data_IF_872912153912
#
_entry.id   IF_872912153912
#
_cell.length_a   1.000
_cell.length_b   1.000
_cell.length_c   1.000
_cell.angle_alpha   90.00
_cell.angle_beta   90.00
_cell.angle_gamma   90.00
#
_symmetry.space_group_name_H-M   'P 1'
#
loop_
_entity.id
_entity.type
_entity.pdbx_description
1 polymer ?
#
# COMPACT_ATOMS: atom_id res chain seq x y z
N UNK A 1 4.20 43.09 -1.56
CA UNK A 1 5.80 42.87 -0.33
C UNK A 1 6.72 43.66 -1.00
N UNK A 2 6.90 43.17 -2.16
CA UNK A 2 7.97 44.43 -2.77
C UNK A 2 7.24 45.29 -3.38
N UNK A 3 6.72 45.62 -4.07
CA UNK A 3 5.90 46.95 -4.08
C UNK A 3 5.44 47.42 -3.03
N UNK A 4 4.89 47.03 -1.97
CA UNK A 4 4.41 47.71 -0.80
C UNK A 4 5.63 48.17 0.22
N UNK A 5 6.65 47.54 0.16
CA UNK A 5 8.26 48.06 0.68
C UNK A 5 8.96 48.97 -0.03
N UNK A 6 8.66 48.76 -1.19
CA UNK A 6 9.45 49.53 -2.40
C UNK A 6 11.03 48.97 -2.18
N UNK A 7 10.49 47.63 -2.35
CA UNK A 7 12.31 47.40 -2.15
C UNK A 7 11.90 45.92 -2.98
N UNK A 8 13.66 45.62 -4.04
CA UNK A 8 13.55 44.13 -4.99
C UNK A 8 12.80 42.86 -4.46
N UNK A 9 12.43 42.13 -4.91
CA UNK A 9 11.87 41.15 -5.18
C UNK A 9 12.99 39.91 -4.16
N UNK A 10 13.69 39.80 -4.46
CA UNK A 10 14.81 39.17 -3.49
C UNK A 10 15.07 39.55 -2.07
N UNK A 11 15.33 41.01 -2.02
CA UNK A 11 14.88 41.78 -0.42
C UNK A 11 13.43 41.80 0.38
N UNK A 12 12.03 41.50 -0.78
CA UNK A 12 11.11 40.96 -0.21
C UNK A 12 11.10 39.49 0.26
N UNK A 13 11.64 39.01 -0.89
CA UNK A 13 11.36 37.72 -0.14
C UNK A 13 12.44 36.97 1.27
N UNK A 14 13.53 38.12 1.50
CA UNK A 14 14.37 37.98 2.73
C UNK A 14 13.30 38.59 4.23
N UNK A 15 13.01 39.92 3.26
CA UNK A 15 12.18 40.13 4.82
C UNK A 15 11.04 39.45 5.18
N UNK A 16 10.59 37.98 4.10
CA UNK A 16 9.34 37.49 4.21
C UNK A 16 9.58 36.19 5.25
N UNK A 17 11.19 35.57 4.84
CA UNK A 17 11.46 34.87 5.51
C UNK A 17 11.76 35.00 7.10
N UNK A 18 11.74 36.45 7.21
CA UNK A 18 12.23 36.55 8.76
C UNK A 18 10.91 36.98 9.70
N UNK A 19 11.43 36.60 10.91
CA UNK A 19 9.92 36.31 12.16
C UNK A 19 9.92 37.74 12.31
N UNK A 20 10.45 38.77 12.72
CA UNK A 20 10.00 39.88 12.53
C UNK A 20 9.56 40.89 11.13
N UNK A 21 8.06 40.84 11.03
CA UNK A 21 7.84 41.56 9.83
C UNK A 21 7.25 43.01 9.70
N UNK A 22 7.74 43.97 9.05
CA UNK A 22 7.30 45.41 9.19
C UNK A 22 5.71 45.32 9.01
N UNK A 23 4.90 46.07 9.79
CA UNK A 23 3.76 46.14 9.55
C UNK A 23 2.96 46.41 7.94
N UNK A 24 3.83 47.12 7.05
CA UNK A 24 2.85 47.20 5.60
C UNK A 24 2.69 45.90 5.06
N UNK A 25 4.63 44.94 5.15
CA UNK A 25 4.33 43.35 4.63
C UNK A 25 3.17 42.21 5.04
N UNK A 26 3.02 42.66 6.38
CA UNK A 26 1.95 41.85 7.16
C UNK A 26 0.46 42.61 6.95
N UNK A 27 0.73 43.80 6.44
CA UNK A 27 -1.13 43.95 5.84
C UNK A 27 -0.95 43.25 4.60
N UNK A 28 0.08 43.74 3.92
CA UNK A 28 0.43 43.30 2.09
C UNK A 28 0.19 41.17 2.41
N UNK A 29 0.68 40.80 3.40
CA UNK A 29 0.65 39.43 3.07
C UNK A 29 -0.49 38.89 3.66
N UNK A 30 -1.53 39.34 4.50
CA UNK A 30 -2.83 39.37 4.87
C UNK A 30 -3.79 39.49 3.95
N UNK A 31 -3.68 40.66 2.87
CA UNK A 31 -4.89 40.96 1.99
C UNK A 31 -4.06 39.75 0.38
N UNK A 32 -2.83 39.09 0.20
CA UNK A 32 -3.08 38.09 -0.75
C UNK A 32 -2.74 37.02 -0.40
N UNK A 33 -2.98 36.63 1.26
CA UNK A 33 -3.39 35.43 1.88
C UNK A 33 -5.20 35.52 1.63
N UNK A 34 -5.70 36.70 1.79
CA UNK A 34 -7.21 36.36 2.01
C UNK A 34 -7.95 36.39 0.34
N UNK A 35 -7.06 36.72 -0.78
CA UNK A 35 -7.78 36.23 -2.17
C UNK A 35 -7.21 35.00 -2.21
N UNK A 36 -6.14 34.54 -2.04
CA UNK A 36 -5.71 32.95 -1.96
C UNK A 36 -6.64 31.69 -1.22
N UNK A 37 -6.92 32.28 -0.03
CA UNK A 37 -8.16 31.59 0.57
C UNK A 37 -9.50 31.57 -0.16
N UNK A 38 -10.10 33.05 -0.91
CA UNK A 38 -10.84 32.49 -1.65
C UNK A 38 -11.13 32.09 -2.57
N UNK A 39 -10.15 31.55 -3.44
CA UNK A 39 -9.80 31.07 -4.64
C UNK A 39 -9.84 29.48 -3.89
N UNK A 40 -9.26 29.23 -2.77
CA UNK A 40 -9.66 27.80 -2.73
C UNK A 40 -10.58 27.58 -2.08
N UNK A 41 -11.73 28.22 -0.99
CA UNK A 41 -12.93 28.14 -1.17
C UNK A 41 -13.65 27.99 -2.59
N UNK A 42 -13.60 28.43 -3.50
CA UNK A 42 -14.21 28.69 -4.90
C UNK A 42 -14.11 27.32 -5.71
N UNK A 43 -12.66 26.66 -4.88
CA UNK A 43 -12.44 25.38 -5.64
C UNK A 43 -13.24 24.37 -4.99
N UNK A 44 -13.23 24.31 -3.61
CA UNK A 44 -13.77 23.42 -2.51
C UNK A 44 -15.55 23.44 -2.92
N UNK A 45 -15.99 24.45 -3.60
CA UNK A 45 -17.37 25.09 -3.60
C UNK A 45 -17.41 24.04 -5.04
N UNK A 46 -16.94 24.17 -5.92
CA UNK A 46 -16.63 23.68 -7.56
C UNK A 46 -16.74 22.19 -7.48
N UNK A 47 -15.71 21.31 -6.40
CA UNK A 47 -15.48 20.08 -6.39
C UNK A 47 -16.77 19.08 -5.65
N UNK A 48 -17.44 19.92 -4.76
CA UNK A 48 -18.47 19.81 -4.13
C UNK A 48 -19.73 19.45 -5.13
N UNK A 49 -20.15 20.18 -5.80
CA UNK A 49 -20.78 20.48 -6.81
C UNK A 49 -21.17 20.03 -7.77
N UNK A 50 -19.40 19.47 -8.09
CA UNK A 50 -19.59 18.39 -9.03
C UNK A 50 -19.43 16.72 -8.51
N UNK A 51 -19.57 16.65 -6.86
CA UNK A 51 -19.91 15.29 -6.25
C UNK A 51 -18.42 14.86 -6.47
N UNK A 52 -17.02 15.80 -6.41
CA UNK A 52 -16.08 14.86 -6.18
C UNK A 52 -15.67 14.94 -4.62
N UNK A 53 -15.83 16.22 -4.29
CA UNK A 53 -16.00 15.68 -2.38
C UNK A 53 -17.33 15.90 -2.15
N UNK A 54 -17.64 14.53 -1.25
CA UNK A 54 -19.13 14.19 -0.61
C UNK A 54 -19.43 15.25 0.46
N UNK A 55 -18.38 16.14 0.98
CA UNK A 55 -18.62 17.28 2.07
C UNK A 55 -17.04 17.82 2.78
N UNK A 56 -17.60 19.09 2.87
CA UNK A 56 -16.39 19.74 3.08
C UNK A 56 -15.27 19.23 3.92
N UNK A 57 -14.29 19.65 3.80
CA UNK A 57 -12.88 19.24 4.77
C UNK A 57 -12.68 19.48 5.89
N UNK A 58 -12.94 18.43 6.84
CA UNK A 58 -12.19 18.67 8.44
C UNK A 58 -11.45 18.98 8.77
N UNK A 59 -10.50 18.95 8.16
CA UNK A 59 -8.95 19.69 8.04
C UNK A 59 -8.27 20.11 7.13
N UNK A 60 -7.34 20.54 7.41
CA UNK A 60 -6.47 21.34 6.27
C UNK A 60 -5.15 21.07 6.61
N UNK A 61 -4.29 20.32 5.73
CA UNK A 61 -2.47 20.83 5.92
C UNK A 61 -2.10 21.13 4.87
N UNK A 62 -0.78 22.05 5.46
CA UNK A 62 0.30 23.07 4.78
C UNK A 62 1.38 21.85 4.39
N UNK A 63 1.36 22.42 2.80
CA UNK A 63 2.88 21.86 2.82
C UNK A 63 3.70 23.27 1.87
N UNK A 64 4.56 22.55 1.36
CA UNK A 64 5.80 23.99 0.41
C UNK A 64 5.99 25.14 1.73
N UNK A 65 7.01 25.44 0.99
CA UNK A 65 7.54 26.80 1.18
C UNK A 65 6.48 27.86 1.82
N UNK A 66 5.33 28.16 1.09
CA UNK A 66 4.20 29.18 1.48
C UNK A 66 3.53 28.80 2.70
N UNK A 67 3.48 27.56 3.31
CA UNK A 67 3.33 27.38 4.67
C UNK A 67 4.25 28.12 5.71
N UNK A 68 5.03 28.06 5.64
CA UNK A 68 5.67 29.35 6.29
C UNK A 68 5.76 31.00 6.43
N UNK A 69 4.74 31.01 5.48
CA UNK A 69 4.53 32.58 5.62
C UNK A 69 3.51 32.50 7.15
N UNK A 70 4.34 33.46 7.83
CA UNK A 70 3.86 33.93 9.12
C UNK A 70 2.05 34.44 8.87
N UNK A 71 1.43 33.90 10.16
CA UNK A 71 -0.23 34.42 10.34
C UNK A 71 -0.82 33.91 9.29
N UNK A 72 -0.08 32.81 8.66
CA UNK A 72 -0.66 31.94 7.04
C UNK A 72 -2.23 31.27 7.70
N UNK A 73 -1.29 30.50 8.83
CA UNK A 73 -2.12 28.96 9.55
C UNK A 73 -3.08 29.77 10.48
N UNK A 74 -2.98 30.71 11.01
CA UNK A 74 -4.35 31.75 12.13
C UNK A 74 -5.27 32.02 11.11
N UNK A 75 -4.85 32.59 9.61
CA UNK A 75 -6.00 33.35 8.47
C UNK A 75 -6.68 32.22 7.98
N UNK A 76 -5.93 31.00 7.79
CA UNK A 76 -6.92 29.68 7.45
C UNK A 76 -7.52 28.97 8.31
N UNK A 77 -7.37 28.92 9.34
CA UNK A 77 -8.02 28.63 10.67
C UNK A 77 -9.43 28.86 10.87
N UNK A 78 -9.40 30.62 11.09
CA UNK A 78 -10.06 31.76 11.02
C UNK A 78 -11.57 31.23 9.87
N UNK A 79 -10.44 31.49 8.55
CA UNK A 79 -11.70 31.53 7.63
C UNK A 79 -12.15 30.49 6.86
N UNK A 80 -11.55 29.11 6.64
CA UNK A 80 -12.44 27.88 6.96
C UNK A 80 -13.09 27.34 8.02
N UNK A 81 -12.78 28.00 9.40
CA UNK A 81 -12.96 27.34 10.87
C UNK A 81 -13.34 25.61 10.88
N UNK A 82 -11.65 25.06 10.30
CA UNK A 82 -10.77 24.14 10.73
C UNK A 82 -9.59 24.23 11.30
N UNK A 83 -9.29 22.80 11.92
CA UNK A 83 -7.81 22.77 12.25
C UNK A 83 -7.04 22.93 11.24
N UNK A 84 -6.09 23.79 10.85
CA UNK A 84 -4.56 23.53 10.51
C UNK A 84 -3.78 22.93 10.85
N UNK A 85 -2.87 22.17 9.88
CA UNK A 85 -1.65 21.07 10.36
C UNK A 85 -0.44 21.73 9.38
N UNK A 86 0.61 21.60 9.65
CA UNK A 86 1.97 21.71 9.18
C UNK A 86 2.10 20.54 8.86
N UNK A 87 2.19 19.97 7.36
CA UNK A 87 3.10 18.74 7.27
C UNK A 87 4.25 18.08 7.96
N UNK A 88 4.07 17.04 7.90
CA UNK A 88 5.58 16.28 8.60
C UNK A 88 5.81 14.81 8.44
N UNK A 89 5.85 14.48 7.07
CA UNK A 89 5.84 13.47 6.70
C UNK A 89 6.66 12.27 7.67
N UNK A 90 7.79 13.05 8.20
CA UNK A 90 9.01 11.99 8.71
C UNK A 90 8.14 11.20 9.50
N UNK A 91 7.53 12.00 10.24
CA UNK A 91 6.45 12.05 11.83
C UNK A 91 5.11 10.91 11.47
N UNK A 92 4.67 11.24 10.20
CA UNK A 92 3.71 10.86 9.83
C UNK A 92 3.63 9.33 9.14
N UNK A 93 4.81 8.78 8.23
CA UNK A 93 5.07 7.42 8.10
C UNK A 93 6.26 7.04 9.27
N UNK A 94 6.33 7.63 10.43
CA UNK A 94 7.39 6.41 11.41
C UNK A 94 8.67 6.46 11.36
N UNK A 95 9.56 6.92 10.05
CA UNK A 95 10.58 7.28 9.49
C UNK A 95 11.74 7.69 10.57
N UNK A 96 12.19 6.70 11.15
CA UNK A 96 13.57 6.67 11.70
C UNK A 96 14.68 7.45 11.17
N UNK A 97 14.82 9.07 11.71
CA UNK A 97 15.66 9.93 11.22
C UNK A 97 17.11 9.90 12.18
N UNK A 98 18.38 10.15 11.68
CA UNK A 98 19.43 10.19 12.40
C UNK A 98 19.29 11.94 13.33
N UNK A 99 19.57 11.85 14.36
CA UNK A 99 19.34 13.26 15.41
C UNK A 99 19.63 14.24 14.81
N UNK A 100 20.92 14.46 14.12
CA UNK A 100 21.50 15.79 13.75
C UNK A 100 20.87 15.61 12.17
N UNK A 101 20.31 14.79 11.43
CA UNK A 101 19.73 15.19 10.58
C UNK A 101 18.13 15.39 10.53
N UNK A 102 17.31 15.35 11.76
CA UNK A 102 16.09 15.38 12.34
C UNK A 102 16.49 17.18 12.56
N UNK A 103 17.16 17.55 12.97
CA UNK A 103 17.69 18.99 13.51
C UNK A 103 17.39 20.13 12.46
N UNK A 104 18.21 19.56 11.28
CA UNK A 104 17.98 20.66 9.71
C UNK A 104 17.27 20.18 9.04
N UNK A 105 15.98 19.06 9.24
CA UNK A 105 14.67 18.62 8.69
C UNK A 105 13.94 19.77 8.55
N UNK A 106 13.67 20.64 7.66
CA UNK A 106 12.47 21.51 7.26
C UNK A 106 11.30 20.36 6.67
N UNK A 107 10.20 20.07 7.31
CA UNK A 107 9.52 19.43 6.49
C UNK A 107 8.84 19.86 5.15
N UNK A 108 8.26 22.08 5.26
CA UNK A 108 8.04 23.01 4.39
C UNK A 108 8.94 22.40 2.99
N UNK A 109 9.88 22.01 3.23
CA UNK A 109 11.26 21.88 1.94
C UNK A 109 11.66 20.63 1.30
N UNK A 110 11.29 19.64 2.52
CA UNK A 110 12.27 18.52 1.88
C UNK A 110 10.94 17.43 2.19
N UNK A 111 9.80 17.21 2.45
CA UNK A 111 8.83 16.49 2.50
C UNK A 111 8.29 16.34 1.03
N UNK A 112 8.76 16.60 0.26
CA UNK A 112 8.19 16.86 -0.88
C UNK A 112 9.28 15.51 -1.82
N UNK A 113 10.40 15.81 -1.94
CA UNK A 113 11.61 15.10 -1.53
C UNK A 113 11.45 13.65 -1.38
N UNK A 114 11.19 13.35 0.08
CA UNK A 114 10.94 12.24 0.96
C UNK A 114 9.89 11.64 0.62
N UNK A 115 8.78 12.02 0.31
CA UNK A 115 7.61 11.38 -0.72
C UNK A 115 8.00 10.59 -2.19
N UNK A 116 8.63 11.07 -2.62
CA UNK A 116 8.85 10.62 -3.93
C UNK A 116 10.15 9.37 -3.59
N UNK A 117 11.57 10.13 -2.78
CA UNK A 117 12.23 8.67 -2.08
C UNK A 117 12.03 7.42 -1.38
N UNK A 118 10.49 8.22 -0.51
CA UNK A 118 9.99 7.05 -0.21
C UNK A 118 8.95 5.84 -0.86
N UNK A 119 8.89 6.54 -2.31
CA UNK A 119 7.94 5.83 -3.52
C UNK A 119 8.12 3.90 -3.03
N UNK A 120 9.24 3.93 -3.27
CA UNK A 120 9.62 1.87 -3.56
C UNK A 120 9.14 1.47 -1.86
N UNK A 121 8.84 2.03 -1.26
CA UNK A 121 8.63 2.03 0.34
C UNK A 121 7.10 1.47 1.05
N UNK A 122 6.33 2.46 0.11
CA UNK A 122 4.91 3.06 0.19
C UNK A 122 4.48 1.58 -0.83
N UNK A 123 3.48 1.19 -0.67
CA UNK A 123 2.82 0.54 -1.53
C UNK A 123 1.55 0.95 -2.08
N UNK A 124 1.61 2.76 -2.45
CA UNK A 124 0.50 3.84 -2.85
C UNK A 124 0.57 3.01 -4.37
N UNK A 125 -0.31 3.78 -5.34
CA UNK A 125 -0.70 3.87 -6.16
C UNK A 125 0.35 5.17 -6.90
N UNK A 126 0.93 5.11 -7.82
CA UNK A 126 1.74 6.68 -7.98
C UNK A 126 2.43 6.31 -9.66
N UNK A 127 2.59 7.19 -10.33
CA UNK A 127 2.73 7.22 -12.08
C UNK A 127 4.18 6.57 -12.05
N UNK A 128 4.87 5.83 -13.15
CA UNK A 128 5.60 5.94 -13.64
C UNK A 128 5.83 6.40 -14.84
N UNK A 129 6.38 7.38 -15.01
CA UNK A 129 6.66 8.01 -16.72
C UNK A 129 7.86 7.61 -16.92
N UNK A 130 8.41 6.35 -16.40
CA UNK A 130 9.93 5.88 -17.16
C UNK A 130 9.39 4.85 -18.30
N UNK A 131 9.54 4.80 -19.69
CA UNK A 131 8.58 4.45 -20.61
C UNK A 131 9.24 2.84 -20.86
N UNK A 132 10.50 2.42 -20.05
CA UNK A 132 11.15 1.10 -20.46
C UNK A 132 10.82 0.62 -18.88
N UNK A 133 10.22 0.78 -17.78
CA UNK A 133 10.18 0.13 -16.42
C UNK A 133 8.67 -0.87 -16.70
N UNK A 134 8.17 -1.07 -17.81
CA UNK A 134 7.01 -1.69 -17.82
C UNK A 134 7.58 -3.23 -18.65
N UNK A 135 8.77 -3.18 -19.12
CA UNK A 135 9.72 -3.98 -19.56
C UNK A 135 10.14 -5.20 -18.22
N UNK A 136 10.79 -4.82 -17.10
CA UNK A 136 11.29 -5.74 -16.09
C UNK A 136 10.41 -6.01 -15.14
N UNK A 137 8.96 -5.71 -15.35
CA UNK A 137 7.64 -6.02 -14.33
C UNK A 137 7.43 -7.29 -15.11
N UNK A 138 7.10 -7.35 -16.55
CA UNK A 138 6.81 -8.86 -16.73
C UNK A 138 6.66 -10.12 -16.50
N UNK A 139 7.96 -10.31 -16.04
CA UNK A 139 8.33 -11.31 -15.42
C UNK A 139 7.98 -11.85 -14.13
N UNK A 140 7.04 -11.02 -13.34
CA UNK A 140 6.76 -11.29 -12.08
C UNK A 140 4.91 -11.76 -11.82
N UNK A 141 4.46 -11.50 -13.28
CA UNK A 141 3.04 -12.06 -13.03
C UNK A 141 3.14 -13.36 -14.13
N UNK A 142 4.02 -13.81 -14.88
CA UNK A 142 4.54 -14.57 -15.85
C UNK A 142 4.47 -16.22 -14.81
N UNK A 143 5.43 -15.77 -13.72
CA UNK A 143 6.11 -16.85 -12.79
C UNK A 143 4.86 -17.08 -11.78
N UNK A 144 4.07 -16.13 -11.35
CA UNK A 144 2.67 -16.45 -10.18
C UNK A 144 2.08 -17.73 -11.50
N UNK A 145 1.90 -17.50 -12.94
CA UNK A 145 0.83 -17.81 -13.80
C UNK A 145 1.37 -19.56 -13.94
N UNK A 146 2.81 -18.84 -14.55
CA UNK A 146 3.53 -20.14 -14.63
C UNK A 146 3.30 -21.54 -13.47
N UNK A 147 3.70 -21.03 -12.36
CA UNK A 147 3.43 -21.63 -10.73
C UNK A 147 2.24 -22.42 -10.63
N UNK A 148 0.79 -21.55 -10.99
CA UNK A 148 -0.13 -22.06 -11.06
C UNK A 148 -0.64 -23.60 -11.99
N UNK A 149 -0.23 -22.91 -13.52
CA UNK A 149 -0.02 -23.74 -14.57
C UNK A 149 0.92 -25.09 -14.13
N UNK A 150 1.65 -25.08 -13.22
CA UNK A 150 3.06 -26.49 -12.70
C UNK A 150 1.80 -26.93 -11.42
N UNK A 151 1.13 -25.92 -10.33
CA UNK A 151 0.68 -26.95 -9.48
C UNK A 151 -0.28 -27.62 -9.70
N UNK A 152 -1.46 -26.91 -11.37
CA UNK A 152 -2.96 -28.27 -11.84
C UNK A 152 -2.12 -29.42 -12.41
N UNK A 153 -0.73 -29.39 -12.67
CA UNK A 153 -0.19 -30.52 -13.46
C UNK A 153 0.53 -31.37 -12.60
N UNK A 154 1.06 -30.66 -11.74
CA UNK A 154 1.30 -32.05 -10.29
C UNK A 154 0.28 -32.36 -9.42
N UNK A 155 -0.81 -31.42 -9.43
CA UNK A 155 -1.57 -31.93 -8.86
C UNK A 155 -2.86 -33.33 -10.10
N UNK A 156 -2.96 -33.49 -11.12
CA UNK A 156 -3.38 -34.30 -11.82
C UNK A 156 -2.42 -35.53 -11.94
N UNK A 157 -0.88 -35.24 -11.91
CA UNK A 157 0.00 -36.27 -12.37
C UNK A 157 -0.11 -37.09 -10.44
N UNK A 158 -0.03 -36.38 -9.72
CA UNK A 158 -0.27 -37.29 -8.34
C UNK A 158 -2.05 -37.95 -8.25
N UNK A 159 -2.87 -37.28 -8.97
CA UNK A 159 -4.10 -37.81 -8.51
C UNK A 159 -4.01 -39.43 -9.53
N UNK A 160 -3.14 -39.29 -10.81
CA UNK A 160 -3.33 -40.37 -11.57
C UNK A 160 -2.31 -41.39 -10.82
N UNK A 161 -1.35 -41.13 -10.42
CA UNK A 161 -0.49 -41.81 -9.64
C UNK A 161 -1.14 -42.66 -8.01
N UNK A 162 -1.74 -41.43 -7.47
CA UNK A 162 -2.81 -42.28 -6.50
C UNK A 162 -3.68 -43.42 -6.80
N UNK A 163 -4.40 -42.88 -8.07
CA UNK A 163 -5.26 -44.04 -8.53
C UNK A 163 -4.51 -45.77 -8.73
N UNK A 164 -3.37 -45.47 -9.81
CA UNK A 164 -3.37 -46.32 -9.79
C UNK A 164 -2.67 -47.37 -8.71
N UNK A 165 -1.77 -46.73 -7.41
CA UNK A 165 -1.49 -47.55 -6.05
C UNK A 165 -2.87 -48.07 -5.46
N UNK A 166 -4.31 -47.44 -5.75
CA UNK A 166 -5.55 -47.60 -5.24
C UNK A 166 -5.90 -48.68 -5.82
N UNK A 167 -6.01 -48.69 -7.10
CA UNK A 167 -6.06 -50.27 -8.16
C UNK A 167 -5.45 -51.27 -8.11
N UNK A 168 -4.00 -51.16 -7.47
CA UNK A 168 -3.07 -52.47 -7.86
C UNK A 168 -3.64 -52.84 -6.47
N UNK A 169 -3.65 -51.94 -5.19
CA UNK A 169 -4.24 -52.43 -3.86
C UNK A 169 -5.53 -53.18 -3.33
N UNK A 170 -6.26 -52.71 -4.04
CA UNK A 170 -7.63 -53.55 -4.20
C UNK A 170 -7.80 -54.78 -5.33
N UNK A 171 -6.92 -54.31 -5.97
CA UNK A 171 -6.92 -55.95 -6.87
C UNK A 171 -6.49 -57.01 -6.36
N UNK A 172 -5.29 -56.43 -5.79
CA UNK A 172 -4.24 -57.59 -4.82
C UNK A 172 -5.31 -58.44 -3.47
N UNK A 173 -5.83 -57.26 -2.96
CA UNK A 173 -7.30 -58.02 -1.86
C UNK A 173 -7.78 -58.73 -2.03
N UNK A 174 -8.85 -58.38 -3.41
CA UNK A 174 -9.59 -59.35 -4.33
C UNK A 174 -9.00 -60.27 -4.38
N UNK A 175 -7.78 -60.81 -4.78
CA UNK A 175 -7.25 -62.11 -4.87
C UNK A 175 -7.03 -63.05 -3.82
N UNK A 176 -6.46 -62.00 -3.30
CA UNK A 176 -5.90 -62.76 -1.72
C UNK A 176 -7.61 -63.05 -0.95
N UNK A 177 -8.39 -62.38 -1.18
CA UNK A 177 -9.58 -62.84 -0.34
C UNK A 177 -10.27 -63.95 -1.47
N UNK A 178 -10.12 -64.24 -2.28
CA UNK A 178 -10.60 -65.15 -3.62
C UNK A 178 -9.69 -66.55 -3.32
N UNK A 179 -8.49 -66.38 -2.80
CA UNK A 179 -7.44 -67.68 -2.72
C UNK A 179 -7.40 -68.44 -1.37
N UNK A 180 -8.18 -67.07 -0.30
CA UNK A 180 -8.21 -67.69 1.13
C UNK A 180 -9.46 -68.36 0.98
N UNK A 181 -10.35 -68.24 0.22
CA UNK A 181 -11.65 -68.98 0.24
C UNK A 181 -11.58 -70.13 -0.62
N UNK A 182 -10.32 -70.52 -1.42
CA UNK A 182 -10.40 -71.92 -2.31
C UNK A 182 -9.94 -72.42 -1.32
N UNK A 183 -8.82 -72.21 -0.45
CA UNK A 183 -8.12 -72.90 0.44
C UNK A 183 -8.81 -72.73 1.21
N UNK A 184 -9.98 -72.20 2.37
CA UNK A 184 -10.42 -72.77 3.08
C UNK A 184 -11.54 -74.21 2.42
N UNK A 185 -11.72 -73.95 1.20
CA UNK A 185 -12.77 -74.84 0.59
C UNK A 185 -11.98 -76.22 0.20
N UNK A 186 -11.11 -76.28 -0.18
CA UNK A 186 -10.28 -77.74 -0.02
C UNK A 186 -9.61 -78.23 0.94
N UNK A 187 -9.56 -77.56 1.99
CA UNK A 187 -8.68 -77.55 3.52
C UNK A 187 -10.65 -78.73 4.20
N UNK A 188 -11.31 -77.96 4.16
CA UNK A 188 -12.73 -78.29 4.47
C UNK A 188 -12.87 -79.90 3.80
N UNK A 189 -12.52 -80.31 2.74
CA UNK A 189 -12.90 -80.74 2.06
C UNK A 189 -12.26 -82.35 2.93
N UNK A 190 -11.10 -82.24 3.01
CA UNK A 190 -10.28 -83.09 3.52
C UNK A 190 -10.44 -83.34 5.01
N UNK A 191 -10.58 -82.10 5.64
CA UNK A 191 -10.73 -82.25 7.00
C UNK A 191 -12.33 -81.65 7.39
N UNK A 192 -13.50 -82.45 7.69
CA UNK A 192 -14.33 -81.71 7.55
C UNK A 192 -15.36 -81.10 8.96
N UNK A 193 -13.86 -81.51 10.31
CA UNK A 193 -14.53 -81.53 11.62
C UNK A 193 -13.82 -79.96 12.02
N UNK A 194 -13.06 -79.46 11.18
CA UNK A 194 -11.71 -78.01 12.05
C UNK A 194 -12.63 -76.91 11.26
N UNK A 195 -13.18 -76.50 12.85
CA UNK A 195 -13.88 -75.56 12.81
C UNK A 195 -13.26 -74.07 12.69
N UNK A 196 -12.15 -74.07 12.95
CA UNK A 196 -11.88 -72.61 12.46
C UNK A 196 -10.05 -72.60 12.03
N UNK A 197 -9.47 -72.54 11.03
CA UNK A 197 -8.67 -71.98 9.90
C UNK A 197 -7.96 -70.62 10.39
N UNK A 198 -6.57 -71.03 11.38
CA UNK A 198 -5.89 -69.99 11.54
C UNK A 198 -4.67 -69.57 10.43
N UNK A 199 -4.78 -68.30 10.01
CA UNK A 199 -3.92 -67.62 9.12
C UNK A 199 -2.48 -67.54 9.70
N UNK A 200 -1.37 -68.13 9.80
CA UNK A 200 -0.23 -67.56 10.61
C UNK A 200 1.03 -67.12 10.06
N UNK A 201 0.31 -65.55 10.11
CA UNK A 201 1.09 -64.28 10.14
C UNK A 201 1.78 -64.09 8.71
#
# INVERSE_FOLDING_TARGET
MAESLKVDAAEAERIKQNEALPGAAVSALRECSAHLLTEIRNTQSYLLWQGRLVQAPSRIILTGGGSKTPGLEEQIEEFFAVSVERTDLVAMLGIQMEKTLRRSWDPALMDQALALAARPISKGRGFNFRQLAFEALGGYGDFRDRLKKGAVAALVILGLAGIEIGLDDYSARLHLAALKRDIGREYKRIDPDVQRIIDPV
#
